data_IF_654830295079
#
_entry.id   IF_654830295079
#
_cell.length_a   1.000
_cell.length_b   1.000
_cell.length_c   1.000
_cell.angle_alpha   90.00
_cell.angle_beta   90.00
_cell.angle_gamma   90.00
#
_symmetry.space_group_name_H-M   'P 1'
#
loop_
_entity.id
_entity.type
_entity.pdbx_description
1 polymer ?
#
# COMPACT_ATOMS: atom_id res chain seq x y z
N UNK A 1 3.42 -17.87 26.71
CA UNK A 1 2.98 -16.80 27.50
C UNK A 1 2.73 -15.48 26.74
N UNK A 2 3.64 -15.13 26.02
CA UNK A 2 3.64 -13.91 25.43
C UNK A 2 2.60 -13.62 24.53
N UNK A 3 2.67 -14.49 23.30
CA UNK A 3 1.33 -14.60 22.42
C UNK A 3 -0.07 -14.74 22.89
N UNK A 4 -0.15 -15.40 24.02
CA UNK A 4 -1.27 -15.62 24.38
C UNK A 4 -2.05 -14.28 25.33
N UNK A 5 -1.02 -13.53 25.99
CA UNK A 5 -0.85 -12.23 26.54
C UNK A 5 -1.53 -11.07 25.44
N UNK A 6 -0.50 -11.19 24.24
CA UNK A 6 -1.14 -10.21 23.20
C UNK A 6 -2.19 -10.63 22.58
N UNK A 7 -2.87 -12.13 22.38
CA UNK A 7 -4.27 -12.06 21.96
C UNK A 7 -5.36 -12.13 22.77
N UNK A 8 -5.01 -12.19 24.09
CA UNK A 8 -6.35 -12.02 25.42
C UNK A 8 -6.06 -10.14 24.97
N UNK A 9 -5.40 -9.75 25.06
CA UNK A 9 -5.53 -7.92 24.87
C UNK A 9 -6.14 -7.87 23.48
N UNK A 10 -5.62 -8.45 22.58
CA UNK A 10 -6.60 -8.21 21.12
C UNK A 10 -8.22 -8.59 21.44
N UNK A 11 -8.52 -9.54 21.81
CA UNK A 11 -9.73 -9.54 22.10
C UNK A 11 -10.69 -9.15 22.95
N UNK A 12 -9.91 -8.36 23.93
CA UNK A 12 -10.80 -7.25 24.47
C UNK A 12 -11.12 -6.18 23.75
N UNK A 13 -10.13 -5.26 22.97
CA UNK A 13 -10.69 -4.74 22.25
C UNK A 13 -11.72 -4.84 21.30
N UNK A 14 -12.11 -6.47 20.92
CA UNK A 14 -12.75 -6.78 19.77
C UNK A 14 -14.32 -7.33 20.86
N UNK A 15 -13.85 -7.04 21.80
CA UNK A 15 -15.27 -7.50 23.06
C UNK A 15 -15.96 -5.91 23.46
N UNK A 16 -15.08 -5.12 23.58
CA UNK A 16 -15.52 -3.70 23.81
C UNK A 16 -16.38 -3.03 23.49
N UNK A 17 -16.73 -3.40 22.04
CA UNK A 17 -17.51 -2.16 21.30
C UNK A 17 -17.73 -3.63 20.04
N UNK A 18 -19.16 -3.45 19.91
CA UNK A 18 -19.96 -4.19 19.00
C UNK A 18 -19.50 -3.45 17.66
N UNK A 19 -20.21 -2.24 17.63
CA UNK A 19 -19.70 -0.98 16.28
C UNK A 19 -18.40 -1.26 15.64
N UNK A 20 -17.13 -1.55 16.47
CA UNK A 20 -15.80 -1.91 15.80
C UNK A 20 -15.90 -3.00 15.42
N UNK A 21 -16.55 -4.07 16.22
CA UNK A 21 -16.25 -5.41 15.42
C UNK A 21 -17.35 -5.25 13.91
N UNK A 22 -17.83 -4.76 13.77
CA UNK A 22 -18.74 -4.13 12.35
C UNK A 22 -17.27 -3.92 11.65
N UNK A 23 -16.69 -2.68 11.93
CA UNK A 23 -15.89 -1.61 11.01
C UNK A 23 -14.70 -2.88 10.81
N UNK A 24 -14.26 -3.78 11.68
CA UNK A 24 -13.26 -4.39 11.77
C UNK A 24 -13.83 -5.59 10.54
N UNK A 25 -14.59 -6.35 11.00
CA UNK A 25 -14.44 -7.63 9.85
C UNK A 25 -15.15 -7.43 8.32
N UNK A 26 -15.47 -6.01 7.93
CA UNK A 26 -15.96 -5.10 7.12
C UNK A 26 -14.68 -4.93 6.28
N UNK A 27 -13.40 -4.33 7.14
CA UNK A 27 -12.39 -4.23 6.41
C UNK A 27 -11.39 -5.42 6.60
N UNK A 28 -11.76 -6.45 7.09
CA UNK A 28 -10.94 -7.66 6.73
C UNK A 28 -11.96 -8.30 5.72
N UNK A 29 -13.31 -8.51 5.19
CA UNK A 29 -13.93 -9.42 4.37
C UNK A 29 -13.51 -8.67 2.90
N UNK A 30 -13.81 -7.02 3.28
CA UNK A 30 -13.43 -6.42 1.94
C UNK A 30 -12.15 -6.22 1.29
N UNK A 31 -11.03 -6.04 2.61
CA UNK A 31 -9.81 -6.57 2.30
C UNK A 31 -9.17 -7.58 1.69
N UNK A 32 -9.78 -8.71 2.17
CA UNK A 32 -9.29 -10.15 1.15
C UNK A 32 -9.84 -9.93 -0.36
N UNK A 33 -11.03 -9.59 -0.49
CA UNK A 33 -11.97 -9.61 -1.59
C UNK A 33 -10.98 -8.86 -2.48
N UNK A 34 -10.75 -7.70 -1.88
CA UNK A 34 -9.83 -6.56 -2.92
C UNK A 34 -8.37 -7.19 -3.52
N UNK A 35 -7.51 -7.35 -2.15
CA UNK A 35 -6.31 -8.31 -2.67
C UNK A 35 -6.38 -9.71 -3.91
N UNK A 36 -7.56 -10.38 -3.71
CA UNK A 36 -7.55 -11.14 -4.65
C UNK A 36 -8.03 -11.06 -5.83
N UNK A 37 -8.67 -9.77 -5.94
CA UNK A 37 -9.28 -9.36 -7.24
C UNK A 37 -8.22 -8.49 -7.89
N UNK A 38 -7.29 -7.49 -7.15
CA UNK A 38 -5.84 -7.44 -7.71
C UNK A 38 -5.24 -8.28 -8.35
N UNK A 39 -4.99 -9.75 -8.59
CA UNK A 39 -4.65 -10.32 -8.98
C UNK A 39 -5.33 -10.70 -10.42
N UNK A 40 -6.62 -11.13 -9.98
CA UNK A 40 -7.59 -11.27 -11.05
C UNK A 40 -7.33 -10.22 -12.28
N UNK A 41 -7.69 -8.96 -11.53
CA UNK A 41 -7.53 -7.75 -12.61
C UNK A 41 -6.24 -7.61 -13.58
N UNK A 42 -4.97 -8.17 -12.93
CA UNK A 42 -3.62 -7.71 -13.41
C UNK A 42 -3.57 -9.16 -14.40
N UNK A 43 -4.29 -10.32 -14.31
CA UNK A 43 -3.81 -11.73 -14.96
C UNK A 43 -5.31 -10.92 -16.23
N UNK A 44 -6.27 -10.75 -16.09
CA UNK A 44 -7.15 -10.82 -16.94
C UNK A 44 -6.74 -9.83 -17.94
N UNK A 45 -6.65 -8.56 -17.93
CA UNK A 45 -6.09 -7.62 -18.29
C UNK A 45 -4.81 -7.97 -19.35
N UNK A 46 -3.95 -8.53 -18.61
CA UNK A 46 -2.59 -8.94 -19.34
C UNK A 46 -3.01 -9.92 -20.83
N UNK A 47 -3.68 -11.69 -20.15
CA UNK A 47 -4.49 -12.67 -20.95
C UNK A 47 -4.77 -11.85 -22.12
N UNK A 48 -5.78 -10.61 -21.84
CA UNK A 48 -6.78 -10.15 -23.25
C UNK A 48 -5.95 -9.59 -24.27
N UNK A 49 -4.46 -8.89 -23.54
CA UNK A 49 -4.03 -7.95 -24.04
C UNK A 49 -2.16 -8.03 -24.60
N UNK A 50 -1.79 -8.81 -23.76
CA UNK A 50 -0.53 -9.25 -23.76
C UNK A 50 0.60 -8.12 -23.88
N UNK A 51 -0.30 -7.01 -23.46
CA UNK A 51 0.64 -5.68 -23.03
C UNK A 51 0.37 -5.03 -21.40
N UNK A 52 2.14 -4.81 -21.68
CA UNK A 52 2.41 -4.35 -20.26
C UNK A 52 2.28 -2.23 -20.29
N UNK A 53 1.27 -2.06 -21.07
CA UNK A 53 0.52 -0.69 -21.36
C UNK A 53 -0.91 -0.78 -21.04
N UNK A 54 -1.08 -1.80 -20.67
CA UNK A 54 -2.77 -2.20 -20.69
C UNK A 54 -2.61 -2.75 -19.36
N UNK A 55 -1.81 -3.32 -18.53
CA UNK A 55 -1.71 -3.43 -17.36
C UNK A 55 -1.27 -2.34 -16.10
N UNK A 56 -0.62 -1.13 -16.86
CA UNK A 56 -0.07 0.05 -16.84
C UNK A 56 -1.47 0.96 -16.31
N UNK A 57 -2.32 0.84 -17.49
CA UNK A 57 -3.57 1.37 -17.10
C UNK A 57 -4.45 1.24 -16.56
N UNK A 58 -4.28 -0.24 -15.58
CA UNK A 58 -5.50 -1.08 -15.49
C UNK A 58 -4.85 -0.56 -13.94
N UNK A 59 -3.62 -0.50 -13.42
CA UNK A 59 -2.93 -0.10 -12.32
C UNK A 59 -2.91 1.19 -11.51
N UNK A 60 -3.18 2.09 -12.70
CA UNK A 60 -3.00 3.90 -12.84
C UNK A 60 -4.72 4.18 -12.48
N UNK A 61 -5.62 3.33 -13.41
CA UNK A 61 -6.93 3.37 -13.10
C UNK A 61 -7.32 3.13 -11.87
N UNK A 62 -6.99 1.69 -11.22
CA UNK A 62 -7.27 1.53 -9.94
C UNK A 62 -6.95 2.20 -8.76
N UNK A 63 -5.48 2.69 -8.77
CA UNK A 63 -4.71 3.49 -7.52
C UNK A 63 -5.04 5.00 -7.47
N UNK A 64 -4.76 5.28 -9.00
CA UNK A 64 -4.48 6.92 -9.10
C UNK A 64 -5.71 7.68 -8.17
N UNK A 65 -7.33 7.36 -8.84
CA UNK A 65 -8.10 7.78 -8.00
C UNK A 65 -8.06 7.90 -6.64
N UNK A 66 -8.08 6.84 -5.64
CA UNK A 66 -8.01 6.80 -4.36
C UNK A 66 -7.34 7.76 -3.87
N UNK A 67 -5.85 7.38 -4.47
CA UNK A 67 -4.89 8.60 -4.29
C UNK A 67 -5.51 9.94 -4.23
N UNK A 68 -5.95 10.67 -5.25
CA UNK A 68 -6.29 11.53 -5.35
C UNK A 68 -7.62 12.41 -4.49
N UNK A 69 -8.26 11.12 -4.48
CA UNK A 69 -9.63 11.85 -3.61
C UNK A 69 -8.90 11.60 -1.77
N UNK A 70 -8.30 10.79 -1.47
CA UNK A 70 -7.90 10.74 -0.38
C UNK A 70 -6.84 12.36 -0.09
N UNK A 71 -6.46 12.67 -0.83
CA UNK A 71 -5.77 13.96 -1.02
C UNK A 71 -6.60 15.36 -1.18
N UNK A 72 -7.37 15.35 -2.28
CA UNK A 72 -7.99 15.97 -2.55
C UNK A 72 -9.35 16.53 -1.90
N UNK A 73 -10.37 15.28 -1.83
CA UNK A 73 -11.31 15.55 -1.04
C UNK A 73 -11.56 15.21 0.56
N UNK A 74 -10.68 15.28 1.54
CA UNK A 74 -10.33 15.10 2.59
C UNK A 74 -11.92 16.00 3.13
N UNK A 75 -11.59 17.62 2.71
CA UNK A 75 -12.44 18.25 3.45
C UNK A 75 -14.04 17.90 3.06
N UNK A 76 -13.91 17.56 1.98
CA UNK A 76 -15.42 17.12 1.20
C UNK A 76 -15.74 15.98 2.38
N UNK A 77 -14.93 15.00 2.54
CA UNK A 77 -15.43 13.63 3.06
C UNK A 77 -16.01 14.17 5.01
N UNK A 78 -15.53 15.06 5.01
CA UNK A 78 -15.64 15.63 6.70
C UNK A 78 -16.60 16.21 7.02
N UNK A 79 -17.62 16.52 5.69
CA UNK A 79 -19.03 17.20 5.25
C UNK A 79 -20.05 16.13 5.34
N UNK A 80 -19.51 14.81 4.60
CA UNK A 80 -20.80 14.17 4.63
C UNK A 80 -20.57 12.91 5.56
N UNK A 81 -22.05 12.46 5.84
CA UNK A 81 -22.13 11.00 6.76
C UNK A 81 -20.97 9.97 6.27
N UNK A 82 -19.69 9.58 7.11
CA UNK A 82 -19.28 8.89 7.16
C UNK A 82 -19.99 7.17 6.89
N UNK A 83 -20.59 7.25 7.39
CA UNK A 83 -21.63 5.74 7.27
C UNK A 83 -22.14 5.65 5.95
N UNK A 84 -22.62 6.76 5.62
CA UNK A 84 -23.32 6.67 3.77
C UNK A 84 -21.79 6.27 2.63
N UNK A 85 -20.98 7.22 2.94
CA UNK A 85 -19.73 7.11 2.02
C UNK A 85 -19.46 5.51 2.49
N UNK A 86 -18.92 4.63 3.71
CA UNK A 86 -18.26 3.47 3.51
C UNK A 86 -19.51 3.12 2.91
N UNK A 87 -20.98 2.80 3.19
CA UNK A 87 -21.70 1.68 3.03
C UNK A 87 -22.13 2.09 0.73
N UNK A 88 -22.05 3.54 0.64
CA UNK A 88 -22.30 4.09 -0.59
C UNK A 88 -20.79 3.30 -1.86
N UNK A 89 -19.11 3.42 -0.99
CA UNK A 89 -18.44 3.18 -1.96
C UNK A 89 -18.70 1.41 -2.01
N UNK A 90 -18.91 0.79 -0.74
CA UNK A 90 -19.30 -0.60 -0.84
C UNK A 90 -20.25 -0.86 -1.60
N UNK A 91 -21.22 -0.69 -2.11
CA UNK A 91 -22.45 -0.53 -3.08
C UNK A 91 -22.01 -0.26 -4.59
N UNK A 92 -20.76 0.88 -4.86
CA UNK A 92 -20.25 1.27 -5.77
C UNK A 92 -19.10 0.36 -6.53
N UNK A 93 -18.51 -0.47 -5.68
CA UNK A 93 -17.81 -1.44 -5.38
C UNK A 93 -18.40 -3.17 -5.73
N UNK A 94 -19.27 -3.18 -5.38
CA UNK A 94 -20.10 -4.61 -5.42
C UNK A 94 -20.92 -4.28 -7.17
N UNK A 95 -21.18 -3.24 -7.61
CA UNK A 95 -21.89 -3.07 -8.80
C UNK A 95 -20.49 -2.78 -9.81
N UNK A 96 -19.58 -2.30 -9.36
CA UNK A 96 -18.54 -1.90 -10.38
C UNK A 96 -17.62 -4.00 -10.71
N UNK A 97 -17.52 -5.05 -9.74
CA UNK A 97 -17.06 -6.66 -9.98
C UNK A 97 -18.14 -7.13 -10.31
N UNK A 98 -19.35 -6.89 -10.33
CA UNK A 98 -20.17 -7.48 -10.69
C UNK A 98 -20.25 -7.25 -12.47
N UNK A 99 -20.38 -5.73 -12.59
CA UNK A 99 -20.12 -5.35 -14.19
C UNK A 99 -18.74 -6.21 -15.12
N UNK A 100 -17.47 -6.07 -13.67
CA UNK A 100 -16.32 -7.01 -14.34
C UNK A 100 -16.11 -8.24 -14.72
N UNK A 101 -17.34 -8.99 -13.78
CA UNK A 101 -17.17 -10.05 -14.30
C UNK A 101 -17.99 -10.77 -15.99
N UNK A 102 -18.41 -9.51 -16.27
CA UNK A 102 -19.49 -9.45 -17.62
C UNK A 102 -19.01 -8.84 -18.29
N UNK A 103 -17.88 -8.41 -18.10
CA UNK A 103 -16.77 -7.50 -19.35
C UNK A 103 -15.64 -8.38 -20.27
N UNK A 104 -16.27 -8.06 -21.41
CA UNK A 104 -15.44 -8.59 -22.63
C UNK A 104 -14.31 -7.83 -23.00
N UNK A 105 -14.64 -6.67 -22.97
CA UNK A 105 -13.57 -5.72 -23.51
C UNK A 105 -12.61 -5.28 -22.34
N UNK A 106 -11.12 -5.20 -22.87
CA UNK A 106 -10.04 -4.58 -21.84
C UNK A 106 -10.01 -2.78 -21.53
N UNK A 107 -10.67 -2.29 -22.24
CA UNK A 107 -10.87 -1.25 -21.86
C UNK A 107 -12.27 -0.99 -20.49
N UNK A 108 -13.07 -2.13 -20.46
CA UNK A 108 -14.16 -2.11 -19.87
C UNK A 108 -13.60 -2.47 -18.04
N UNK A 109 -12.84 -2.78 -18.37
CA UNK A 109 -11.86 -3.88 -17.10
C UNK A 109 -10.91 -2.15 -16.69
N UNK A 110 -10.49 -1.88 -17.43
CA UNK A 110 -9.76 -0.74 -16.78
C UNK A 110 -10.45 0.47 -16.58
N UNK A 111 -11.89 0.82 -17.05
CA UNK A 111 -12.58 1.91 -16.90
C UNK A 111 -13.59 1.30 -15.15
N UNK A 112 -14.27 -0.21 -15.05
CA UNK A 112 -14.50 0.13 -14.01
C UNK A 112 -13.53 -0.66 -12.85
N UNK A 113 -12.01 -0.65 -13.15
CA UNK A 113 -11.49 -0.26 -12.16
C UNK A 113 -11.18 1.01 -11.55
N UNK A 114 -11.58 1.83 -12.34
CA UNK A 114 -11.43 3.68 -12.20
C UNK A 114 -12.79 3.61 -11.06
N UNK A 115 -13.42 3.28 -11.65
CA UNK A 115 -14.86 3.55 -10.92
C UNK A 115 -14.78 3.00 -9.60
N UNK A 116 -13.97 1.70 -9.44
CA UNK A 116 -13.76 1.14 -8.01
C UNK A 116 -12.81 1.83 -7.41
N UNK A 117 -11.74 2.16 -7.89
CA UNK A 117 -10.83 3.18 -7.30
C UNK A 117 -11.53 4.40 -6.68
N UNK A 118 -12.12 5.07 -7.55
CA UNK A 118 -12.84 6.31 -7.00
C UNK A 118 -13.20 6.15 -5.57
N UNK A 119 -13.91 5.14 -5.42
CA UNK A 119 -14.83 4.45 -4.24
C UNK A 119 -14.21 3.88 -2.92
N UNK A 120 -13.36 3.67 -3.49
CA UNK A 120 -12.22 2.82 -2.49
C UNK A 120 -11.23 4.36 -1.96
N UNK A 121 -11.25 5.44 -2.21
CA UNK A 121 -10.41 6.64 -1.88
C UNK A 121 -11.06 7.18 -0.83
N UNK A 122 -12.30 7.05 -1.30
CA UNK A 122 -13.27 7.48 0.05
C UNK A 122 -13.43 6.66 1.13
N UNK A 123 -13.09 5.55 1.23
CA UNK A 123 -13.17 4.16 2.14
C UNK A 123 -12.33 4.66 3.38
N UNK A 124 -11.10 4.53 2.65
CA UNK A 124 -9.84 4.57 3.92
C UNK A 124 -9.71 5.54 4.33
N UNK A 125 -9.59 6.72 4.64
CA UNK A 125 -9.67 8.20 5.00
C UNK A 125 -10.96 8.01 6.12
N UNK A 126 -12.02 7.25 5.80
CA UNK A 126 -13.19 7.58 6.78
C UNK A 126 -13.16 6.22 7.78
N UNK A 127 -12.47 5.22 7.38
CA UNK A 127 -12.64 4.07 8.11
C UNK A 127 -11.43 4.65 9.37
N UNK A 128 -10.06 5.84 9.17
CA UNK A 128 -9.67 5.87 10.34
C UNK A 128 -10.23 6.97 10.83
N UNK A 129 -10.99 7.80 9.84
CA UNK A 129 -11.36 8.63 11.26
C UNK A 129 -12.54 8.85 11.56
N UNK A 130 -13.18 7.67 11.34
CA UNK A 130 -14.29 6.99 12.18
C UNK A 130 -13.99 6.09 13.77
N UNK A 131 -12.79 5.73 13.58
CA UNK A 131 -12.60 4.77 14.64
C UNK A 131 -12.38 5.18 15.93
N UNK A 132 -11.40 6.67 16.56
CA UNK A 132 -12.24 6.92 17.35
C UNK A 132 -13.20 6.87 18.34
N UNK A 133 -14.13 7.09 17.47
CA UNK A 133 -15.93 7.07 18.18
C UNK A 133 -16.19 6.04 18.39
N UNK A 134 -15.80 5.13 17.63
CA UNK A 134 -15.93 3.04 17.88
C UNK A 134 -15.35 2.87 19.24
N UNK A 135 -14.12 3.34 20.19
CA UNK A 135 -13.58 2.72 20.95
C UNK A 135 -13.11 3.71 22.01
N UNK A 136 -12.93 3.54 23.52
CA UNK A 136 -12.34 4.52 24.25
C UNK A 136 -11.00 5.18 23.98
N UNK A 137 -10.81 6.14 24.37
CA UNK A 137 -8.76 6.61 24.08
C UNK A 137 -7.99 5.49 24.32
N UNK A 138 -8.21 4.80 26.03
CA UNK A 138 -7.29 3.95 25.94
C UNK A 138 -7.51 2.75 24.97
N UNK A 139 -7.85 2.34 24.40
CA UNK A 139 -7.90 1.25 23.27
C UNK A 139 -7.83 1.85 22.26
N UNK A 140 -8.05 2.66 21.85
CA UNK A 140 -7.60 3.50 20.53
C UNK A 140 -6.02 2.62 19.50
N UNK A 141 -5.12 3.07 20.59
CA UNK A 141 -4.05 2.60 19.86
C UNK A 141 -3.98 1.45 19.45
N UNK A 142 -4.54 0.34 20.31
CA UNK A 142 -4.89 -1.56 20.07
C UNK A 142 -5.51 -1.17 19.00
N UNK A 143 -6.65 -0.96 18.58
CA UNK A 143 -7.70 -0.52 17.88
C UNK A 143 -7.35 -0.16 16.03
N UNK A 144 -6.55 0.61 16.26
CA UNK A 144 -5.31 1.17 15.08
C UNK A 144 -4.69 0.21 14.72
N UNK A 145 -3.81 -0.71 15.91
CA UNK A 145 -2.67 -1.59 15.65
C UNK A 145 -3.61 -2.83 15.13
N UNK A 146 -4.64 -3.41 15.52
CA UNK A 146 -5.66 -4.19 14.66
C UNK A 146 -5.88 -3.92 13.24
N UNK A 147 -6.58 -3.12 13.35
CA UNK A 147 -6.54 -2.14 12.06
C UNK A 147 -5.77 -2.85 10.87
N UNK A 148 -4.37 -2.49 11.23
CA UNK A 148 -3.25 -2.12 9.92
C UNK A 148 -2.87 -3.33 10.20
N UNK A 149 -2.94 -4.78 11.22
CA UNK A 149 -2.09 -6.10 11.07
C UNK A 149 -3.40 -6.75 10.23
N UNK A 150 -4.39 -6.28 10.35
CA UNK A 150 -5.70 -7.02 9.37
C UNK A 150 -5.52 -6.87 7.76
N UNK A 151 -5.42 -5.49 7.45
CA UNK A 151 -4.55 -4.87 6.56
C UNK A 151 -3.60 -5.36 5.90
N UNK A 152 -2.06 -5.73 6.49
CA UNK A 152 -1.53 -6.49 6.05
C UNK A 152 -1.18 -7.77 5.93
N UNK A 153 -2.43 -8.22 6.64
CA UNK A 153 -2.86 -9.70 6.45
C UNK A 153 -3.40 -10.09 5.38
N UNK A 154 -4.70 -9.21 5.24
CA UNK A 154 -5.56 -9.11 3.85
C UNK A 154 -4.62 -8.86 2.35
N UNK A 155 -3.15 -8.37 2.51
CA UNK A 155 -2.87 -8.56 1.32
C UNK A 155 -1.45 -9.50 1.13
N UNK A 156 -1.43 -10.23 2.01
CA UNK A 156 -0.24 -11.40 1.83
C UNK A 156 -1.41 -12.58 1.15
N UNK A 157 -2.49 -12.82 2.31
CA UNK A 157 -3.77 -13.96 2.37
C UNK A 157 -4.30 -13.44 0.95
N UNK A 158 -5.14 -12.40 0.59
CA UNK A 158 -5.45 -12.11 -0.29
C UNK A 158 -4.86 -12.69 -1.97
N UNK A 159 -3.64 -12.19 -1.79
CA UNK A 159 -3.16 -11.97 -3.03
C UNK A 159 -2.87 -13.84 -3.28
N UNK A 160 -2.67 -14.69 -2.72
CA UNK A 160 -2.16 -15.89 -2.46
C UNK A 160 -3.12 -16.75 -2.73
N UNK A 161 -4.88 -16.31 -2.32
CA UNK A 161 -5.80 -16.88 -2.49
C UNK A 161 -6.14 -16.51 -4.06
N UNK A 162 -5.98 -15.21 -4.25
CA UNK A 162 -6.47 -14.43 -6.04
C UNK A 162 -5.39 -15.43 -7.35
N UNK A 163 -4.10 -15.47 -6.95
CA UNK A 163 -3.45 -16.83 -7.39
C UNK A 163 -3.90 -17.90 -7.64
N UNK A 164 -4.55 -18.59 -6.37
CA UNK A 164 -4.83 -20.19 -6.38
C UNK A 164 -6.28 -19.42 -7.12
N UNK A 165 -7.33 -18.78 -7.00
CA UNK A 165 -8.66 -18.90 -7.77
C UNK A 165 -8.47 -18.75 -8.70
N UNK A 166 -7.84 -17.83 -9.32
CA UNK A 166 -7.14 -17.60 -10.82
C UNK A 166 -6.90 -18.23 -10.95
N UNK A 167 -6.18 -19.31 -11.08
CA UNK A 167 -5.43 -20.25 -11.65
C UNK A 167 -5.99 -21.67 -11.80
N UNK A 168 -6.92 -21.93 -10.68
CA UNK A 168 -8.30 -22.57 -10.43
C UNK A 168 -9.70 -22.71 -11.62
N UNK A 169 -9.71 -21.45 -11.48
CA UNK A 169 -11.49 -21.33 -11.95
C UNK A 169 -11.46 -19.75 -12.41
N UNK A 170 -10.39 -19.29 -12.89
CA UNK A 170 -10.10 -17.96 -13.61
C UNK A 170 -10.43 -16.98 -13.18
N UNK A 171 -10.39 -15.97 -13.40
CA UNK A 171 -10.45 -14.02 -12.90
C UNK A 171 -11.95 -14.18 -12.68
N UNK A 172 -13.60 -14.50 -13.89
CA UNK A 172 -14.60 -14.17 -12.83
C UNK A 172 -14.74 -14.67 -11.71
N UNK A 173 -14.55 -15.76 -11.04
CA UNK A 173 -14.86 -16.20 -10.20
C UNK A 173 -14.25 -15.24 -8.82
N UNK A 174 -12.65 -14.27 -9.15
CA UNK A 174 -12.66 -13.99 -8.67
C UNK A 174 -13.05 -12.07 -8.62
N UNK A 175 -13.71 -12.24 -9.36
CA UNK A 175 -14.93 -10.94 -9.47
C UNK A 175 -15.90 -11.09 -8.57
N UNK A 176 -17.04 -12.12 -8.91
CA UNK A 176 -17.68 -12.66 -8.39
C UNK A 176 -17.56 -13.00 -6.76
N UNK A 177 -16.70 -13.69 -6.02
CA UNK A 177 -15.89 -13.27 -4.60
C UNK A 177 -15.35 -11.92 -4.18
N UNK A 178 -15.09 -11.12 -4.84
CA UNK A 178 -14.76 -9.68 -4.19
C UNK A 178 -16.45 -9.26 -4.49
N UNK A 179 -16.99 -9.05 -5.51
CA UNK A 179 -18.41 -8.72 -5.37
C UNK A 179 -19.53 -9.28 -3.88
N UNK A 180 -19.38 -10.75 -3.43
CA UNK A 180 -19.66 -10.57 -2.25
C UNK A 180 -19.18 -10.29 -0.87
N UNK A 181 -17.46 -9.91 -1.24
CA UNK A 181 -16.63 -9.57 0.13
C UNK A 181 -17.72 -8.22 0.10
N UNK A 182 -18.04 -7.22 -0.97
CA UNK A 182 -18.41 -6.40 -0.79
C UNK A 182 -19.99 -5.77 -0.08
N UNK A 183 -20.72 -7.15 -0.51
CA UNK A 183 -22.51 -7.09 0.09
C UNK A 183 -22.11 -7.89 1.80
N UNK A 184 -21.15 -8.44 2.20
CA UNK A 184 -20.78 -9.02 2.89
C UNK A 184 -20.57 -7.54 3.91
N UNK A 185 -19.55 -7.30 3.42
CA UNK A 185 -18.67 -5.61 4.29
C UNK A 185 -19.89 -4.79 4.17
N UNK A 186 -20.84 -4.52 3.07
CA UNK A 186 -22.12 -3.58 3.55
C UNK A 186 -23.22 -3.39 4.70
N UNK A 187 -23.53 -4.97 4.71
CA UNK A 187 -24.40 -5.78 5.70
C UNK A 187 -23.23 -5.43 7.13
N UNK A 188 -22.48 -5.57 7.00
CA UNK A 188 -21.78 -5.39 8.25
C UNK A 188 -21.64 -3.85 8.82
N UNK A 189 -21.55 -2.78 7.89
CA UNK A 189 -21.55 -1.14 8.06
C UNK A 189 -22.84 -0.81 8.29
N UNK A 190 -24.33 -1.54 7.53
CA UNK A 190 -25.15 -0.31 7.81
C UNK A 190 -25.46 -1.23 9.30
N UNK A 191 -25.23 -2.13 10.19
CA UNK A 191 -25.30 -2.36 11.38
C UNK A 191 -24.59 -1.45 12.46
N UNK A 192 -23.66 -0.57 11.87
CA UNK A 192 -23.39 0.56 13.05
C UNK A 192 -24.35 1.79 12.89
N UNK A 193 -24.70 2.13 13.83
CA UNK A 193 -25.64 3.31 14.36
C UNK A 193 -24.87 4.45 13.52
N UNK A 194 -25.70 5.22 12.41
CA UNK A 194 -25.40 6.03 12.34
C UNK A 194 -24.51 7.72 12.69
N UNK A 195 -24.82 7.48 14.16
CA UNK A 195 -24.45 8.79 14.95
C UNK A 195 -22.78 8.57 15.48
N UNK A 196 -22.67 7.00 14.99
CA UNK A 196 -21.11 6.84 16.33
C UNK A 196 -19.90 6.92 14.97
N UNK A 197 -20.43 6.91 14.01
CA UNK A 197 -19.43 7.17 13.08
C UNK A 197 -18.86 8.64 12.84
N UNK A 198 -19.55 9.73 13.62
CA UNK A 198 -19.48 11.24 13.10
C UNK A 198 -19.43 12.02 14.52
N UNK A 199 -17.85 12.85 14.58
CA UNK A 199 -18.06 14.00 15.52
C UNK A 199 -17.33 14.52 15.10
N UNK A 200 -17.42 16.29 15.60
CA UNK A 200 -17.36 17.46 14.76
C UNK A 200 -16.52 17.61 13.96
N UNK A 201 -17.39 18.92 13.34
CA UNK A 201 -16.56 19.48 12.42
C UNK A 201 -14.80 20.10 12.14
N UNK A 202 -14.23 19.62 11.70
CA UNK A 202 -12.52 20.50 11.94
C UNK A 202 -13.04 21.40 10.84
N UNK A 203 -12.01 22.78 11.01
CA UNK A 203 -12.10 23.68 9.86
C UNK A 203 -10.87 23.83 9.54
N UNK A 204 -10.97 23.46 8.10
CA UNK A 204 -9.37 23.30 6.98
C UNK A 204 -8.83 24.57 6.58
N UNK A 205 -7.86 24.95 6.71
CA UNK A 205 -7.40 26.50 6.69
C UNK A 205 -6.48 26.57 5.65
N UNK A 206 -7.19 25.90 4.22
CA UNK A 206 -6.26 26.39 2.79
C UNK A 206 -5.48 25.37 2.13
N UNK A 207 -5.78 24.51 1.80
CA UNK A 207 -4.69 23.34 1.24
C UNK A 207 -3.35 24.07 0.47
N UNK A 208 -3.47 25.08 -0.21
CA UNK A 208 -2.40 25.38 -1.15
C UNK A 208 -1.50 26.04 -0.86
N UNK A 209 -1.95 26.58 0.50
CA UNK A 209 -0.73 27.90 1.21
C UNK A 209 0.06 26.59 2.56
N UNK A 210 -0.62 24.97 3.00
CA UNK A 210 -0.48 24.50 3.55
C UNK A 210 0.93 23.52 3.05
N UNK A 211 0.88 23.44 1.59
CA UNK A 211 1.37 22.90 0.71
C UNK A 211 2.78 23.55 0.49
N UNK A 212 2.82 24.93 -0.02
CA UNK A 212 3.86 25.64 0.37
C UNK A 212 4.27 25.61 1.77
N UNK A 213 4.19 25.44 2.74
CA UNK A 213 4.52 25.95 4.05
C UNK A 213 5.54 24.11 3.77
N UNK A 214 4.70 23.79 3.60
CA UNK A 214 5.70 22.03 3.40
C UNK A 214 6.51 21.97 3.02
N UNK A 215 6.73 22.36 1.95
CA UNK A 215 7.86 22.60 0.98
C UNK A 215 9.12 23.28 1.75
N UNK A 216 8.77 23.90 1.83
CA UNK A 216 9.75 24.97 2.82
C UNK A 216 10.71 24.76 3.78
N UNK A 217 9.61 23.85 4.46
CA UNK A 217 10.07 22.89 5.89
C UNK A 217 10.75 21.85 5.17
N UNK A 218 10.52 20.66 4.13
CA UNK A 218 10.93 19.71 3.35
C UNK A 218 12.81 20.30 2.44
N UNK A 219 12.66 21.19 2.52
CA UNK A 219 13.32 21.87 1.67
C UNK A 219 15.01 22.68 2.90
N UNK A 220 14.56 22.77 4.12
CA UNK A 220 15.41 22.88 5.00
C UNK A 220 15.96 21.78 5.90
N UNK A 221 15.38 20.95 6.12
CA UNK A 221 15.80 19.68 6.87
C UNK A 221 16.12 18.64 5.87
N UNK A 222 17.29 18.37 6.37
CA UNK A 222 18.35 17.26 5.88
C UNK A 222 17.81 15.92 5.45
N UNK A 223 17.23 15.40 7.20
CA UNK A 223 16.35 13.94 7.05
C UNK A 223 15.07 14.07 6.61
N UNK A 224 14.20 15.38 6.06
CA UNK A 224 12.78 15.17 5.31
C UNK A 224 13.89 15.32 3.67
N UNK A 225 14.55 15.99 3.65
CA UNK A 225 14.83 16.13 1.78
C UNK A 225 15.38 14.63 1.28
N UNK A 226 16.32 14.08 2.32
CA UNK A 226 16.67 12.47 2.58
C UNK A 226 15.81 11.75 1.77
N UNK A 227 14.46 11.60 2.77
CA UNK A 227 13.35 10.87 2.64
C UNK A 227 12.64 11.36 1.07
N UNK A 228 12.42 12.67 1.28
CA UNK A 228 11.70 12.98 -0.09
C UNK A 228 12.55 12.29 -1.82
N UNK A 229 13.68 12.41 -1.45
CA UNK A 229 14.79 12.22 -2.63
C UNK A 229 15.23 10.64 -2.87
N UNK A 230 15.43 10.47 -1.60
CA UNK A 230 15.36 8.32 -1.71
C UNK A 230 14.13 7.90 -2.08
N UNK A 231 13.20 8.02 -1.65
CA UNK A 231 11.78 7.32 -1.47
C UNK A 231 11.04 7.89 -2.89
N UNK A 232 11.45 8.75 -3.78
CA UNK A 232 10.75 9.00 -5.27
C UNK A 232 11.88 8.09 -5.97
N UNK A 233 13.04 7.85 -6.32
CA UNK A 233 13.50 7.05 -6.77
C UNK A 233 13.62 5.48 -5.93
N UNK A 234 13.43 5.23 -4.80
CA UNK A 234 12.38 3.93 -4.84
C UNK A 234 11.19 3.81 -5.43
N UNK A 235 10.00 4.88 -5.27
CA UNK A 235 9.14 4.65 -6.24
C UNK A 235 9.23 4.56 -7.56
N UNK A 236 10.16 5.43 -8.08
CA UNK A 236 10.34 4.69 -9.87
C UNK A 236 10.46 3.24 -10.05
N UNK A 237 11.21 2.68 -8.85
CA UNK A 237 11.59 1.35 -8.78
C UNK A 237 10.74 0.72 -8.63
N UNK A 238 9.25 0.54 -7.64
CA UNK A 238 7.95 -0.13 -7.11
C UNK A 238 7.18 0.08 -8.78
N UNK A 239 7.10 1.12 -9.00
CA UNK A 239 6.08 1.45 -10.25
C UNK A 239 6.73 0.41 -11.37
N UNK A 240 8.26 0.42 -11.58
CA UNK A 240 8.66 -0.91 -12.57
C UNK A 240 8.53 -2.44 -12.42
N UNK A 241 8.61 -2.34 -11.10
CA UNK A 241 8.09 -3.61 -10.52
C UNK A 241 6.72 -4.21 -11.33
N UNK A 242 5.63 -3.46 -10.04
CA UNK A 242 4.65 -3.14 -10.11
C UNK A 242 3.71 -3.55 -11.24
N UNK A 243 3.94 -3.33 -12.37
CA UNK A 243 3.68 -3.56 -13.58
C UNK A 243 4.28 -4.25 -14.52
N UNK A 244 5.46 -4.87 -14.03
CA UNK A 244 6.12 -5.67 -14.98
C UNK A 244 5.99 -7.21 -14.51
N UNK A 245 5.99 -7.75 -12.88
CA UNK A 245 5.62 -8.58 -12.04
C UNK A 245 4.56 -9.63 -12.59
N UNK A 246 3.53 -8.92 -13.63
CA UNK A 246 2.34 -10.58 -13.72
C UNK A 246 3.29 -10.91 -15.21
N UNK A 247 3.87 -9.72 -16.14
CA UNK A 247 5.18 -10.26 -17.32
C UNK A 247 5.62 -11.23 -16.76
N UNK A 248 7.18 -11.20 -15.27
CA UNK A 248 7.67 -11.79 -15.30
C UNK A 248 7.32 -12.97 -14.87
N UNK A 249 5.98 -13.30 -14.52
CA UNK A 249 5.34 -14.58 -13.62
C UNK A 249 5.00 -15.14 -14.59
N UNK A 250 4.28 -14.72 -15.84
CA UNK A 250 3.93 -15.39 -16.74
C UNK A 250 4.57 -15.37 -18.39
N UNK A 251 5.59 -14.34 -18.18
CA UNK A 251 6.47 -14.76 -19.62
C UNK A 251 7.80 -15.12 -19.42
N UNK A 252 8.31 -14.73 -18.48
CA UNK A 252 9.67 -15.03 -17.82
C UNK A 252 9.54 -16.03 -17.40
N UNK A 253 9.10 -16.76 -16.40
CA UNK A 253 9.05 -18.00 -15.20
C UNK A 253 8.10 -18.79 -15.97
N UNK A 254 7.58 -18.75 -16.45
CA UNK A 254 6.16 -19.81 -17.03
C UNK A 254 5.63 -20.24 -15.76
N UNK A 255 5.00 -19.39 -14.94
CA UNK A 255 4.28 -20.05 -13.58
C UNK A 255 3.18 -19.67 -13.36
N UNK A 256 2.51 -19.14 -14.20
CA UNK A 256 1.28 -18.79 -14.27
C UNK A 256 0.72 -17.89 -13.56
N UNK A 257 -0.64 -17.97 -12.79
CA UNK A 257 -1.32 -17.28 -12.47
C UNK A 257 -1.25 -17.46 -10.72
N UNK A 258 -1.26 -18.83 -10.80
CA UNK A 258 -0.24 -19.09 -9.06
C UNK A 258 1.04 -18.40 -8.63
N UNK A 259 2.19 -18.81 -9.74
CA UNK A 259 3.04 -17.60 -9.73
C UNK A 259 2.75 -16.69 -9.22
N UNK A 260 2.63 -15.89 -10.20
CA UNK A 260 2.44 -14.36 -9.74
C UNK A 260 1.55 -14.41 -8.65
N UNK A 261 0.00 -14.64 -8.05
CA UNK A 261 -0.18 -14.82 -6.67
C UNK A 261 0.92 -15.05 -5.78
N UNK A 262 1.85 -16.32 -5.73
CA UNK A 262 2.96 -16.36 -5.08
C UNK A 262 4.06 -15.18 -4.63
N UNK A 263 4.56 -14.64 -5.79
CA UNK A 263 4.97 -13.75 -5.72
C UNK A 263 4.66 -12.55 -4.95
N UNK A 264 3.50 -12.01 -4.82
CA UNK A 264 2.72 -10.95 -3.82
C UNK A 264 2.74 -11.30 -3.04
N UNK A 265 2.30 -12.46 -2.53
CA UNK A 265 2.46 -13.57 -0.95
C UNK A 265 3.70 -13.11 -0.81
N UNK A 266 4.93 -13.62 -1.13
CA UNK A 266 6.05 -13.66 -1.00
C UNK A 266 6.73 -11.93 -0.80
N UNK A 267 5.88 -10.77 -1.20
CA UNK A 267 6.08 -9.45 -0.75
C UNK A 267 5.77 -9.18 0.73
N UNK A 268 4.51 -9.75 1.05
CA UNK A 268 3.91 -9.79 2.09
C UNK A 268 4.55 -10.39 3.08
N UNK A 269 4.56 -11.38 3.17
CA UNK A 269 5.86 -11.73 3.89
C UNK A 269 7.04 -11.02 4.35
N UNK A 270 7.73 -11.05 3.50
CA UNK A 270 8.84 -10.09 3.61
C UNK A 270 8.67 -8.94 4.38
N UNK A 271 7.77 -8.18 4.27
CA UNK A 271 7.38 -6.86 4.60
C UNK A 271 7.15 -7.54 6.18
N UNK A 272 6.13 -7.84 6.24
CA UNK A 272 5.93 -8.69 7.25
C UNK A 272 7.35 -9.20 8.81
N UNK A 273 8.43 -9.35 8.15
CA UNK A 273 9.19 -9.87 8.65
C UNK A 273 10.41 -8.20 8.77
N UNK A 274 10.51 -7.73 8.08
CA UNK A 274 11.27 -6.52 7.76
C UNK A 274 10.70 -5.33 9.09
N UNK A 275 9.47 -5.50 8.84
CA UNK A 275 8.61 -4.71 9.96
C UNK A 275 9.12 -5.03 11.83
N UNK A 276 9.40 -6.39 11.67
CA UNK A 276 9.55 -6.81 12.99
C UNK A 276 11.03 -6.78 13.18
N UNK A 277 11.93 -6.95 12.39
CA UNK A 277 13.40 -6.69 12.27
C UNK A 277 13.87 -5.48 12.72
N UNK A 278 13.25 -4.27 12.24
CA UNK A 278 13.50 -3.03 12.22
C UNK A 278 13.47 -2.02 13.50
N UNK A 279 13.29 -2.35 14.36
CA UNK A 279 13.33 -1.89 15.73
C UNK A 279 14.77 -2.66 16.32
N UNK A 280 14.89 -4.04 16.40
CA UNK A 280 16.05 -4.43 16.27
C UNK A 280 17.66 -4.00 15.94
N UNK A 281 17.02 -3.83 14.79
CA UNK A 281 18.22 -3.22 13.91
C UNK A 281 18.74 -1.97 14.31
N UNK A 282 18.01 -0.56 13.89
CA UNK A 282 17.48 0.85 15.02
C UNK A 282 18.50 0.39 16.18
N UNK A 283 17.88 -0.70 17.05
CA UNK A 283 18.92 -0.66 18.82
C UNK A 283 20.26 -0.56 18.81
N UNK A 284 20.78 -1.43 17.37
CA UNK A 284 22.27 -2.52 17.22
C UNK A 284 23.00 -0.87 16.49
N UNK A 285 22.67 -0.50 15.49
CA UNK A 285 23.09 0.59 14.52
C UNK A 285 22.88 1.77 13.62
N UNK A 286 22.74 1.99 13.89
CA UNK A 286 22.70 3.93 13.27
C UNK A 286 21.72 3.70 12.52
N UNK A 287 20.69 4.85 12.56
CA UNK A 287 20.33 4.93 11.43
C UNK A 287 20.45 5.01 10.10
N UNK A 288 21.66 5.84 9.67
CA UNK A 288 22.20 5.97 8.79
C UNK A 288 22.57 4.54 7.86
N UNK A 289 22.79 3.84 8.45
CA UNK A 289 23.73 2.34 7.93
C UNK A 289 22.15 1.56 7.63
N UNK A 290 21.26 1.45 9.01
CA UNK A 290 20.22 0.57 8.63
C UNK A 290 19.06 0.91 7.57
N UNK A 291 19.02 2.34 7.33
CA UNK A 291 18.44 3.19 6.00
C UNK A 291 18.86 2.41 4.98
N UNK A 292 20.45 2.89 4.33
CA UNK A 292 20.84 2.76 3.25
C UNK A 292 21.13 0.71 2.56
N UNK A 293 21.19 0.06 4.23
CA UNK A 293 21.39 -1.05 3.96
C UNK A 293 20.25 -1.87 3.39
N UNK A 294 18.57 -1.23 3.49
CA UNK A 294 17.67 -1.75 4.12
C UNK A 294 17.25 -1.52 2.21
N UNK A 295 17.48 -0.40 2.15
CA UNK A 295 17.01 -0.10 0.48
C UNK A 295 18.02 -0.99 -0.52
N UNK A 296 19.22 -0.98 0.14
CA UNK A 296 20.26 -1.86 -0.89
C UNK A 296 19.64 -3.09 -1.19
N UNK A 297 19.01 -3.80 0.12
CA UNK A 297 19.14 -5.00 0.48
C UNK A 297 17.69 -4.90 -0.50
N UNK A 298 16.54 -4.45 -0.92
CA UNK A 298 15.52 -4.01 -1.62
C UNK A 298 16.38 -4.37 -3.09
N UNK A 299 17.00 -3.28 -3.67
CA UNK A 299 17.73 -3.38 -4.62
C UNK A 299 18.54 -4.57 -4.96
N UNK A 300 19.13 -5.40 -4.35
CA UNK A 300 19.47 -6.41 -4.07
C UNK A 300 18.14 -7.68 -4.28
N UNK A 301 17.40 -7.60 -3.80
CA UNK A 301 16.07 -8.75 -3.82
C UNK A 301 15.58 -8.53 -5.07
N UNK A 302 15.76 -7.31 -5.85
CA UNK A 302 14.86 -7.04 -7.76
C UNK A 302 15.83 -7.76 -8.28
N UNK A 303 17.07 -7.49 -7.89
CA UNK A 303 18.45 -7.82 -9.10
C UNK A 303 18.12 -9.25 -9.19
N UNK A 304 18.20 -9.78 -7.62
CA UNK A 304 18.15 -11.30 -8.06
C UNK A 304 16.77 -11.36 -8.74
N UNK A 305 15.91 -11.18 -8.01
CA UNK A 305 14.86 -11.65 -8.66
C UNK A 305 14.79 -11.72 -10.01
N UNK A 306 15.06 -10.55 -10.96
CA UNK A 306 15.62 -10.57 -12.58
C UNK A 306 16.72 -11.61 -12.97
N UNK A 307 17.43 -11.91 -12.34
CA UNK A 307 18.53 -13.24 -12.53
C UNK A 307 18.07 -14.46 -12.14
N UNK A 308 16.70 -14.72 -11.54
CA UNK A 308 16.47 -16.01 -10.98
C UNK A 308 16.09 -17.19 -12.14
N UNK A 309 16.70 -18.04 -12.10
CA UNK A 309 15.94 -18.91 -13.38
C UNK A 309 14.73 -19.14 -13.22
N UNK A 310 13.78 -19.68 -12.77
CA UNK A 310 12.72 -19.87 -12.06
C UNK A 310 11.82 -18.93 -11.11
N UNK A 311 10.40 -19.28 -10.37
CA UNK A 311 9.81 -18.72 -9.97
C UNK A 311 9.94 -18.79 -8.28
N UNK A 312 10.51 -19.66 -7.76
CA UNK A 312 10.86 -20.69 -6.74
C UNK A 312 11.57 -19.87 -6.70
N UNK A 313 12.89 -19.72 -6.90
CA UNK A 313 14.01 -18.48 -6.43
C UNK A 313 13.90 -17.25 -6.61
N UNK A 314 13.08 -16.53 -7.39
CA UNK A 314 12.87 -15.67 -7.45
C UNK A 314 11.66 -15.43 -6.02
N UNK A 315 11.02 -15.93 -5.85
CA UNK A 315 9.82 -15.65 -4.83
C UNK A 315 10.63 -15.14 -3.10
N UNK A 316 12.03 -16.13 -3.09
CA UNK A 316 12.86 -15.57 -1.82
C UNK A 316 13.49 -14.39 -2.28
N UNK A 317 14.02 -13.94 -3.06
CA UNK A 317 14.34 -12.81 -3.58
C UNK A 317 13.87 -11.79 -3.25
N UNK A 318 12.30 -12.03 -3.50
CA UNK A 318 11.48 -10.71 -3.20
C UNK A 318 10.53 -10.86 -2.22
N UNK A 319 10.91 -11.75 -1.02
CA UNK A 319 10.31 -11.64 -0.20
C UNK A 319 11.78 -11.45 0.54
N UNK A 320 12.98 -11.19 0.71
CA UNK A 320 14.09 -10.66 0.92
C UNK A 320 14.04 -9.24 -0.06
N UNK A 321 14.07 -8.52 -0.71
CA UNK A 321 13.66 -7.11 -0.94
C UNK A 321 12.95 -6.25 0.04
N UNK A 322 11.97 -7.32 0.26
CA UNK A 322 10.52 -6.44 0.76
C UNK A 322 10.51 -6.58 2.59
N UNK A 323 11.42 -7.35 2.73
CA UNK A 323 12.18 -6.99 4.25
C UNK A 323 12.46 -5.84 4.63
N UNK A 324 13.69 -5.62 3.36
CA UNK A 324 14.38 -4.42 3.16
C UNK A 324 13.56 -2.94 3.03
N UNK A 325 12.33 -3.32 2.04
CA UNK A 325 11.42 -2.66 1.62
C UNK A 325 10.79 -1.91 3.09
N UNK A 326 10.27 -2.90 3.82
CA UNK A 326 9.17 -2.98 5.46
C UNK A 326 10.14 -1.61 6.38
N UNK A 327 11.81 -2.54 6.31
CA UNK A 327 12.42 -2.34 7.20
C UNK A 327 12.84 -0.46 6.51
N UNK A 328 13.13 0.09 5.69
CA UNK A 328 13.17 1.51 5.06
C UNK A 328 11.67 2.19 5.08
N UNK A 329 10.74 1.89 5.11
CA UNK A 329 9.28 2.59 5.30
C UNK A 329 9.46 3.16 7.42
N UNK A 330 9.94 2.20 7.80
CA UNK A 330 9.86 2.20 9.39
C UNK A 330 10.90 3.57 9.78
N UNK A 331 12.12 3.43 8.74
CA UNK A 331 12.98 4.68 9.18
C UNK A 331 12.62 6.12 8.49
N UNK A 332 12.21 5.76 7.28
CA UNK A 332 11.15 7.09 6.79
C UNK A 332 10.23 7.62 7.58
N UNK A 333 9.60 6.78 8.43
CA UNK A 333 8.64 7.34 9.85
C UNK A 333 9.64 8.06 10.53
N UNK A 334 10.07 7.31 11.00
CA UNK A 334 11.22 7.87 12.10
C UNK A 334 12.22 9.06 11.29
N UNK A 335 12.36 9.44 10.70
CA UNK A 335 13.05 10.33 10.14
C UNK A 335 12.09 11.41 9.85
N UNK A 336 10.71 11.50 9.21
CA UNK A 336 9.89 12.42 9.36
C UNK A 336 9.65 12.50 10.87
N UNK A 337 9.16 12.12 11.50
CA UNK A 337 9.07 12.30 12.45
C UNK A 337 9.92 12.96 13.92
N UNK A 338 11.20 13.19 13.15
CA UNK A 338 12.00 13.58 13.77
C UNK A 338 12.48 14.73 13.02
N UNK A 339 12.52 14.92 11.86
CA UNK A 339 12.94 15.82 10.73
C UNK A 339 12.02 17.00 10.78
N UNK A 340 10.54 17.33 11.42
CA UNK A 340 9.73 18.28 10.92
C UNK A 340 9.05 18.40 12.50
N UNK A 341 9.38 19.61 13.23
CA UNK A 341 8.30 20.15 14.37
C UNK A 341 7.19 19.54 14.35
N UNK A 342 5.92 19.41 15.22
CA UNK A 342 4.98 18.91 15.50
C UNK A 342 3.87 19.68 14.47
N UNK A 343 4.10 21.21 14.99
CA UNK A 343 2.85 21.77 14.27
C UNK A 343 2.95 22.07 12.54
N UNK A 344 4.38 21.55 12.12
CA UNK A 344 4.21 21.58 10.46
C UNK A 344 4.00 19.67 9.80
N UNK A 345 4.77 19.02 11.08
CA UNK A 345 4.87 17.60 10.76
C UNK A 345 3.97 17.22 9.57
N UNK A 346 2.91 17.42 9.75
CA UNK A 346 1.22 16.97 8.87
C UNK A 346 1.84 17.21 7.46
N UNK A 347 2.07 18.68 7.02
CA UNK A 347 2.38 19.49 6.20
C UNK A 347 3.38 18.57 4.84
N UNK A 348 4.91 18.16 5.80
CA UNK A 348 5.50 17.76 5.31
C UNK A 348 5.53 16.56 4.94
N UNK A 349 4.60 15.57 5.73
CA UNK A 349 4.08 14.15 5.36
C UNK A 349 3.37 13.89 4.66
N UNK A 350 2.38 15.37 4.44
CA UNK A 350 1.62 15.50 2.82
C UNK A 350 2.56 15.79 1.76
N UNK A 351 3.31 16.27 1.41
CA UNK A 351 4.30 17.44 0.46
C UNK A 351 5.14 15.75 -0.05
N UNK A 352 5.67 14.99 0.76
CA UNK A 352 6.26 14.06 0.71
C UNK A 352 5.41 12.53 -0.16
N UNK A 353 4.44 12.44 0.56
CA UNK A 353 3.38 11.25 -0.14
C UNK A 353 2.81 11.69 -1.37
N UNK A 354 2.45 12.93 -1.60
CA UNK A 354 2.34 13.69 -2.83
C UNK A 354 2.94 13.18 -4.02
N UNK A 355 4.43 13.32 -3.59
CA UNK A 355 5.55 13.47 -4.63
C UNK A 355 5.72 12.31 -4.73
N UNK A 356 5.81 11.16 -4.05
CA UNK A 356 5.74 9.68 -3.97
C UNK A 356 4.54 9.28 -4.87
N UNK A 357 3.28 9.38 -4.99
CA UNK A 357 2.07 8.81 -5.37
C UNK A 357 2.39 9.39 -6.90
N UNK A 358 2.88 10.81 -6.91
CA UNK A 358 3.00 11.21 -8.12
C UNK A 358 3.90 10.61 -9.29
N UNK A 359 5.41 10.08 -8.60
CA UNK A 359 6.25 9.66 -9.09
C UNK A 359 6.01 8.15 -9.42
N UNK A 360 4.69 7.52 -8.51
CA UNK A 360 4.16 6.07 -8.71
C UNK A 360 4.08 6.00 -9.75
N UNK A 361 2.53 7.01 -10.06
CA UNK A 361 1.87 7.34 -11.37
C UNK A 361 2.42 7.61 -12.67
N UNK A 362 3.63 8.27 -12.48
CA UNK A 362 4.20 8.19 -13.70
C UNK A 362 5.38 7.13 -14.07
N UNK A 363 5.54 6.68 -13.03
CA UNK A 363 6.90 5.73 -13.15
C UNK A 363 5.94 4.25 -13.83
N UNK A 364 4.80 3.95 -13.49
CA UNK A 364 3.55 3.25 -14.09
C UNK A 364 3.29 3.54 -15.04
N UNK A 365 3.08 4.33 -16.12
CA UNK A 365 2.97 4.82 -17.41
C UNK A 365 3.79 4.48 -18.11
N UNK A 366 5.38 4.98 -17.38
CA UNK A 366 6.28 4.30 -18.37
C UNK A 366 6.78 3.11 -18.16
N UNK A 367 6.75 2.20 -16.99
CA UNK A 367 6.88 1.06 -16.54
C UNK A 367 6.17 0.05 -18.13
N UNK A 368 4.79 0.02 -18.56
CA UNK A 368 4.16 -0.29 -19.35
C UNK A 368 4.26 -0.13 -21.14
N UNK A 369 5.18 1.05 -21.13
CA UNK A 369 6.00 0.94 -22.77
C UNK A 369 7.11 0.44 -22.62
N UNK A 370 8.07 0.11 -21.44
CA UNK A 370 9.42 -0.39 -20.92
C UNK A 370 9.43 -1.99 -21.22
N UNK A 371 8.22 -2.46 -20.46
CA UNK A 371 8.00 -3.82 -20.48
C UNK A 371 8.02 -4.80 -22.07
N UNK A 372 7.46 -3.91 -22.54
CA UNK A 372 6.95 -4.30 -24.05
C UNK A 372 8.19 -4.24 -25.17
N UNK A 373 8.63 -3.15 -24.38
CA UNK A 373 10.11 -2.76 -25.32
C UNK A 373 11.44 -3.53 -25.14
N UNK A 374 11.59 -3.89 -23.51
CA UNK A 374 12.60 -4.37 -23.53
C UNK A 374 12.78 -6.18 -22.11
N UNK A 375 11.19 -6.08 -22.25
CA UNK A 375 10.78 -7.43 -21.21
C UNK A 375 10.56 -7.34 -19.67
N UNK A 376 10.26 -8.59 -19.03
CA UNK A 376 10.06 -8.07 -17.58
C UNK A 376 11.66 -8.01 -16.95
N UNK A 377 12.41 -8.82 -16.95
CA UNK A 377 14.20 -9.45 -16.41
C UNK A 377 14.76 -7.78 -16.20
N UNK A 378 14.76 -6.87 -18.15
CA UNK A 378 15.43 -5.95 -17.77
C UNK A 378 14.72 -4.90 -17.12
N UNK A 379 13.29 -4.87 -17.10
CA UNK A 379 12.58 -3.59 -15.99
C UNK A 379 12.58 -4.06 -14.73
N UNK A 380 13.25 -5.03 -14.34
CA UNK A 380 13.56 -5.57 -12.82
C UNK A 380 14.88 -5.24 -12.26
N UNK A 381 15.61 -5.07 -13.45
CA UNK A 381 17.07 -4.58 -13.27
C UNK A 381 17.34 -3.54 -13.11
N UNK A 382 16.52 -2.53 -14.00
CA UNK A 382 16.42 -1.25 -14.06
C UNK A 382 15.87 -0.46 -12.73
N UNK A 383 14.60 -1.44 -12.44
CA UNK A 383 14.44 -0.74 -11.00
C UNK A 383 15.20 -1.19 -9.69
N UNK A 384 16.08 -2.20 -9.62
CA UNK A 384 17.42 -2.37 -8.87
C UNK A 384 18.63 -1.46 -9.01
N UNK A 385 18.26 -1.25 -9.79
CA UNK A 385 18.98 0.55 -10.42
C UNK A 385 18.76 1.94 -9.47
N UNK A 386 17.40 2.00 -9.66
CA UNK A 386 17.16 3.38 -9.42
C UNK A 386 17.03 3.05 -7.84
N UNK A 387 16.78 1.70 -7.05
CA UNK A 387 16.66 1.49 -5.58
C UNK A 387 18.05 1.24 -5.05
N UNK A 388 18.93 0.95 -5.60
CA UNK A 388 20.47 1.31 -5.48
C UNK A 388 20.83 2.50 -5.61
N UNK A 389 21.02 3.32 -6.55
CA UNK A 389 20.82 4.78 -6.35
C UNK A 389 19.95 5.61 -5.40
N UNK A 390 18.95 5.09 -4.83
CA UNK A 390 18.23 5.51 -3.56
C UNK A 390 18.63 5.27 -2.67
N UNK A 391 19.77 4.08 -2.49
CA UNK A 391 20.51 3.54 -1.39
C UNK A 391 21.62 4.28 -0.59
N UNK A 392 22.57 4.91 -2.20
CA UNK A 392 23.40 5.85 -2.48
C UNK A 392 23.30 7.32 -1.53
N UNK A 393 22.49 7.43 -2.31
CA UNK A 393 21.69 9.06 -2.62
C UNK A 393 21.58 9.28 -0.43
N UNK A 394 20.69 7.82 0.06
CA UNK A 394 19.94 8.12 1.06
C UNK A 394 21.38 8.03 2.46
N UNK A 395 21.97 7.04 2.22
CA UNK A 395 23.64 7.07 2.99
C UNK A 395 24.27 8.67 2.49
N UNK A 396 24.23 9.28 1.69
CA UNK A 396 25.52 10.12 1.21
C UNK A 396 24.73 11.62 2.06
N UNK A 397 23.34 11.72 2.14
CA UNK A 397 22.74 12.64 2.64
C UNK A 397 22.54 12.69 4.12
N UNK A 398 22.10 11.14 4.91
CA UNK A 398 22.39 11.02 6.41
C UNK A 398 23.61 11.47 7.00
N UNK A 399 24.26 10.53 5.95
CA UNK A 399 26.06 10.70 6.36
C UNK A 399 26.45 12.50 7.21
N UNK A 400 26.07 13.35 6.70
CA UNK A 400 25.70 15.01 6.83
C UNK A 400 24.91 15.07 7.38
N UNK A 401 23.74 14.73 8.15
CA UNK A 401 22.57 14.91 8.82
C UNK A 401 23.02 14.76 10.51
N UNK A 402 23.04 16.36 11.35
CA UNK A 402 23.35 15.64 12.76
C UNK A 402 22.73 14.69 13.14
N UNK A 403 23.60 13.88 14.21
CA UNK A 403 23.22 12.85 15.02
C UNK A 403 22.25 13.13 15.70
N UNK A 404 22.18 14.66 16.50
CA UNK A 404 21.10 14.88 17.01
C UNK A 404 19.74 14.56 16.55
N UNK A 405 19.21 14.67 15.54
CA UNK A 405 18.35 14.20 14.58
C UNK A 405 17.67 12.80 14.38
N UNK A 406 19.01 11.92 14.34
CA UNK A 406 19.07 10.77 13.65
C UNK A 406 18.82 9.82 15.30
N UNK A 407 19.29 10.28 16.55
CA UNK A 407 18.96 9.20 17.53
C UNK A 407 18.40 9.73 18.51
N UNK A 408 17.31 9.11 19.28
CA UNK A 408 16.87 9.48 20.30
C UNK A 408 17.51 10.07 21.20
N UNK A 409 17.06 11.49 22.05
CA UNK A 409 17.85 11.90 23.29
C UNK A 409 17.79 10.98 24.08
N UNK A 410 19.10 10.63 24.34
CA UNK A 410 19.04 9.93 25.44
C UNK A 410 18.78 10.81 26.61
N UNK A 411 17.56 10.42 27.42
CA UNK A 411 16.75 10.57 28.69
C UNK A 411 16.79 9.29 29.77
#
# INVERSE_FOLDING_TARGET
MWLQVILGRQRAVLRSSLSFRFLFGSTLISGLGTWLAVIALSVDVFDRTHSGVWVSALLIADFLPAVAIGFLLGPLVDRLSRKRLLVGADVVRLAAFILLALAVKPWQIVALAFVAGVATGFARPVVYAGLPNLVDTETLPRANSLLRTAEQLTVTTGTLLGGIVVAAAGPDVAYWLNAASFLLSATLLVQIPGGMLQEGRVASHGHWRDLAEGFDVVRRSRALLTVLLTWNLVQIGIALVNVSEVVLAKVSFKSGDFGFGLMWAASGVGAAIGALLAASLLARRSMTLVYAAAIGVMAFGDLAAALSPDVWVAVWCIALGNVGTATAIVCNSLLVQRGAPDHVRGRAFTLIMGSNFAVLGIGMGIAGVLVNAVGARWVWGISAGFTALGAIVGYALLRRTPQAVLEPAVT
#
